data_IF_725128557616
#
_entry.id   IF_725128557616
#
_cell.length_a   1.000
_cell.length_b   1.000
_cell.length_c   1.000
_cell.angle_alpha   90.00
_cell.angle_beta   90.00
_cell.angle_gamma   90.00
#
_symmetry.space_group_name_H-M   'P 1'
#
loop_
_entity.id
_entity.type
_entity.pdbx_description
1 polymer ?
#
# COMPACT_ATOMS: atom_id res chain seq x y z
N UNK A 1 -1.59 15.69 -10.07
CA UNK A 1 -0.71 14.84 -10.02
C UNK A 1 -0.93 13.95 -9.18
N UNK A 2 -1.38 14.18 -7.64
CA UNK A 2 -1.39 13.65 -6.68
C UNK A 2 -2.78 12.21 -7.26
N UNK A 3 -3.80 12.71 -7.53
CA UNK A 3 -5.03 12.06 -7.67
C UNK A 3 -5.06 11.10 -8.86
N UNK A 4 -3.84 11.54 -10.21
CA UNK A 4 -3.77 11.00 -10.76
C UNK A 4 -3.58 9.22 -10.27
N UNK A 5 -2.47 9.24 -9.98
CA UNK A 5 -1.63 8.33 -9.11
C UNK A 5 -2.85 7.42 -8.12
N UNK A 6 -3.67 8.13 -7.78
CA UNK A 6 -4.70 7.40 -6.55
C UNK A 6 -5.43 7.08 -7.55
N UNK A 7 -5.71 7.56 -8.71
CA UNK A 7 -6.88 7.02 -9.95
C UNK A 7 -6.77 5.70 -10.52
N UNK A 8 -5.47 5.76 -10.98
CA UNK A 8 -4.44 4.37 -11.45
C UNK A 8 -4.46 3.10 -10.89
N UNK A 9 -4.20 3.40 -9.26
CA UNK A 9 -4.12 2.60 -8.16
C UNK A 9 -5.56 1.73 -7.66
N UNK A 10 -6.64 2.47 -8.44
CA UNK A 10 -8.38 2.04 -8.15
C UNK A 10 -8.75 1.55 -9.37
N UNK A 11 -8.03 1.85 -10.65
CA UNK A 11 -8.71 1.16 -11.97
C UNK A 11 -7.75 -0.69 -11.77
N UNK A 12 -6.23 -0.77 -10.85
CA UNK A 12 -5.87 -1.78 -10.74
C UNK A 12 -6.49 -3.01 -9.82
N UNK A 13 -7.54 -2.65 -9.30
CA UNK A 13 -8.42 -3.79 -8.44
C UNK A 13 -9.19 -4.23 -9.44
N UNK A 14 -10.15 -3.55 -10.30
CA UNK A 14 -10.71 -4.36 -11.60
C UNK A 14 -10.76 -5.36 -11.79
N UNK A 15 -11.37 -6.67 -12.10
CA UNK A 15 -11.12 -7.43 -12.99
C UNK A 15 -11.03 -7.50 -14.17
N UNK A 16 -11.15 -6.97 -15.05
CA UNK A 16 -11.12 -6.56 -16.33
C UNK A 16 -9.86 -5.26 -17.01
N UNK A 17 -9.26 -4.87 -15.81
CA UNK A 17 -7.87 -4.07 -16.39
C UNK A 17 -7.05 -4.98 -16.67
N UNK A 18 -6.32 -5.92 -16.40
CA UNK A 18 -5.36 -6.64 -16.78
C UNK A 18 -5.55 -6.39 -18.43
N UNK A 19 -6.56 -6.80 -18.84
CA UNK A 19 -7.11 -7.12 -20.22
C UNK A 19 -7.18 -5.90 -20.57
N UNK A 20 -7.81 -4.94 -20.47
CA UNK A 20 -8.25 -3.45 -21.66
C UNK A 20 -6.69 -2.37 -21.39
N UNK A 21 -6.10 -3.09 -20.20
CA UNK A 21 -4.64 -2.77 -20.44
C UNK A 21 -3.66 -2.92 -21.40
N UNK A 22 -3.94 -4.23 -21.63
CA UNK A 22 -3.01 -4.96 -22.90
C UNK A 22 -3.65 -4.67 -23.97
N UNK A 23 -4.71 -4.48 -24.61
CA UNK A 23 -5.56 -4.02 -25.75
C UNK A 23 -4.80 -2.54 -25.74
N UNK A 24 -4.61 -1.44 -24.83
CA UNK A 24 -4.14 -0.35 -24.95
C UNK A 24 -2.71 -0.62 -25.26
N UNK A 25 -1.99 -1.22 -24.10
CA UNK A 25 -0.63 -1.06 -24.60
C UNK A 25 -0.04 -1.63 -25.96
N UNK A 26 -0.85 -2.68 -26.61
CA UNK A 26 -0.45 -2.99 -27.84
C UNK A 26 -0.84 -2.30 -28.69
N UNK A 27 -1.89 -1.36 -28.85
CA UNK A 27 -2.43 -0.28 -29.84
C UNK A 27 -1.26 0.81 -29.74
N UNK A 28 -0.88 1.17 -28.60
CA UNK A 28 -0.08 1.97 -28.05
C UNK A 28 1.24 1.51 -28.99
N UNK A 29 1.89 0.67 -28.60
CA UNK A 29 3.37 -0.14 -29.52
C UNK A 29 2.87 -0.10 -30.86
N UNK A 30 1.58 -0.63 -31.15
CA UNK A 30 1.65 -0.39 -32.81
C UNK A 30 1.94 1.03 -33.54
N UNK A 31 1.16 2.22 -32.67
CA UNK A 31 1.45 3.76 -33.64
C UNK A 31 2.17 4.13 -32.84
N UNK A 32 2.99 3.69 -31.82
CA UNK A 32 4.87 4.04 -31.87
C UNK A 32 5.92 3.48 -32.81
N UNK A 33 5.93 2.15 -32.82
CA UNK A 33 5.89 1.55 -34.00
C UNK A 33 5.66 2.36 -35.73
N UNK A 34 4.88 2.61 -36.18
CA UNK A 34 4.48 3.39 -36.98
C UNK A 34 5.25 5.15 -37.10
N UNK A 35 5.42 5.51 -35.82
CA UNK A 35 5.90 6.76 -35.93
C UNK A 35 7.49 6.35 -36.08
N UNK A 36 7.74 5.40 -35.57
CA UNK A 36 9.42 5.57 -35.93
C UNK A 36 9.26 4.82 -37.62
N UNK A 37 9.08 3.81 -37.94
CA UNK A 37 9.08 4.24 -39.55
C UNK A 37 9.06 5.27 -40.46
N UNK A 38 7.82 6.20 -39.80
CA UNK A 38 7.66 6.98 -40.80
C UNK A 38 7.99 8.61 -40.50
N UNK A 39 9.04 8.50 -39.21
CA UNK A 39 9.73 9.56 -38.24
C UNK A 39 8.64 11.04 -38.36
N UNK A 40 7.99 10.92 -38.81
CA UNK A 40 7.15 12.27 -38.83
C UNK A 40 7.60 13.65 -39.35
N UNK A 41 6.87 14.66 -39.53
CA UNK A 41 7.26 15.86 -39.95
C UNK A 41 8.77 16.49 -39.60
N UNK A 42 9.57 15.73 -38.68
CA UNK A 42 10.61 16.36 -38.59
C UNK A 42 11.91 15.30 -38.42
N UNK A 43 11.38 14.42 -38.84
CA UNK A 43 12.31 12.82 -38.56
C UNK A 43 12.60 12.48 -37.16
N UNK A 44 11.70 12.65 -36.16
CA UNK A 44 11.89 12.25 -34.51
C UNK A 44 10.75 11.46 -33.91
N UNK A 45 10.02 11.10 -34.61
CA UNK A 45 8.87 10.36 -33.72
C UNK A 45 9.44 8.90 -33.27
N UNK A 46 10.59 8.53 -33.54
CA UNK A 46 11.53 7.31 -32.82
C UNK A 46 11.30 8.19 -31.57
N UNK A 47 11.53 8.84 -31.10
CA UNK A 47 11.58 9.14 -29.77
C UNK A 47 10.42 8.94 -28.76
N UNK A 48 9.42 9.27 -29.25
CA UNK A 48 8.36 8.90 -28.62
C UNK A 48 8.34 6.86 -28.15
N UNK A 49 8.81 6.29 -28.81
CA UNK A 49 9.21 5.01 -28.01
C UNK A 49 9.75 4.95 -26.88
N UNK A 50 9.92 5.76 -26.45
CA UNK A 50 11.06 5.66 -25.22
C UNK A 50 10.44 5.86 -23.76
N UNK A 51 9.06 6.66 -24.06
CA UNK A 51 7.84 6.23 -23.01
C UNK A 51 7.21 4.81 -22.72
N UNK A 52 7.73 3.71 -23.70
CA UNK A 52 6.67 2.34 -23.51
C UNK A 52 7.52 1.81 -22.27
N UNK A 53 8.89 1.31 -22.53
CA UNK A 53 9.46 1.20 -20.81
C UNK A 53 8.66 1.48 -19.81
N UNK A 54 8.25 2.85 -19.77
CA UNK A 54 7.80 3.26 -18.45
C UNK A 54 6.21 2.95 -18.39
N UNK A 55 5.29 2.99 -19.56
CA UNK A 55 4.05 2.98 -19.34
C UNK A 55 3.91 0.53 -19.02
N UNK A 56 4.72 0.27 -19.85
CA UNK A 56 4.45 -1.18 -19.53
C UNK A 56 4.81 -1.62 -17.96
N UNK A 57 6.19 -1.34 -17.22
CA UNK A 57 6.20 -1.73 -16.09
C UNK A 57 5.71 -0.56 -15.07
N UNK A 58 5.02 0.13 -15.27
CA UNK A 58 3.92 0.41 -14.32
C UNK A 58 2.79 0.45 -14.12
N UNK A 59 2.19 0.00 -15.64
CA UNK A 59 1.06 -1.27 -15.41
C UNK A 59 1.08 -2.44 -14.82
N UNK A 60 2.01 -3.32 -15.66
CA UNK A 60 2.20 -4.81 -15.73
C UNK A 60 3.08 -5.04 -14.61
N UNK A 61 3.88 -4.46 -13.62
CA UNK A 61 5.02 -4.38 -12.88
C UNK A 61 5.90 -4.86 -13.34
N UNK A 62 7.10 -5.54 -12.85
CA UNK A 62 8.54 -5.66 -13.06
C UNK A 62 8.69 -7.02 -13.70
N UNK A 63 7.67 -7.92 -13.85
CA UNK A 63 7.58 -8.80 -14.64
C UNK A 63 7.29 -9.09 -16.51
N UNK A 64 5.83 -8.92 -16.07
CA UNK A 64 5.16 -8.63 -17.53
C UNK A 64 5.80 -7.43 -18.38
N UNK A 65 6.30 -6.02 -17.21
CA UNK A 65 6.66 -5.35 -17.89
C UNK A 65 7.99 -5.34 -19.13
N UNK A 66 8.98 -5.68 -18.35
CA UNK A 66 9.89 -5.89 -18.54
C UNK A 66 9.83 -6.74 -19.95
N UNK A 67 8.64 -8.08 -20.06
CA UNK A 67 8.56 -8.58 -21.51
C UNK A 67 8.35 -8.19 -22.12
N UNK A 68 7.21 -7.20 -22.26
CA UNK A 68 6.71 -6.24 -22.93
C UNK A 68 8.10 -5.02 -23.19
N UNK A 69 8.73 -4.92 -23.29
CA UNK A 69 9.59 -3.50 -23.05
C UNK A 69 10.90 -4.38 -23.63
N UNK A 70 11.22 -5.84 -23.83
CA UNK A 70 11.68 -6.45 -24.26
C UNK A 70 11.30 -6.87 -25.97
N UNK A 71 10.23 -7.17 -25.97
CA UNK A 71 9.55 -7.91 -27.43
C UNK A 71 9.84 -6.38 -28.25
N UNK A 72 9.18 -5.25 -27.45
CA UNK A 72 9.32 -3.73 -28.54
C UNK A 72 10.35 -3.18 -28.70
N UNK A 73 11.75 -3.68 -27.71
CA UNK A 73 12.88 -3.17 -28.02
C UNK A 73 13.80 -3.85 -29.29
N UNK A 74 12.88 -5.49 -29.62
CA UNK A 74 13.31 -5.93 -30.65
C UNK A 74 12.34 -5.47 -31.79
N UNK A 75 11.39 -5.19 -31.85
CA UNK A 75 10.68 -4.70 -32.94
C UNK A 75 11.11 -3.29 -33.20
N UNK A 76 11.21 -2.47 -32.21
CA UNK A 76 11.90 -1.12 -32.53
C UNK A 76 13.59 -1.24 -33.45
N UNK A 77 14.45 -1.79 -32.77
CA UNK A 77 15.34 -1.97 -33.30
C UNK A 77 15.34 -2.71 -34.95
N UNK A 78 14.48 -4.20 -35.28
CA UNK A 78 14.35 -3.88 -36.72
C UNK A 78 13.49 -2.97 -37.43
N UNK A 79 12.41 -2.01 -36.68
CA UNK A 79 12.40 -0.75 -37.71
C UNK A 79 13.38 0.11 -37.40
N UNK A 80 14.21 0.34 -36.94
CA UNK A 80 15.86 1.11 -37.62
C UNK A 80 16.65 0.68 -38.35
N UNK A 81 16.81 -0.84 -38.47
CA UNK A 81 17.93 -1.46 -39.66
C UNK A 81 17.52 -1.76 -40.70
N UNK A 82 15.96 -2.40 -40.56
CA UNK A 82 15.39 -2.52 -41.97
C UNK A 82 15.19 -1.84 -42.72
N UNK A 83 15.55 -1.47 -43.93
CA UNK A 83 15.25 -0.51 -45.19
C UNK A 83 14.08 -0.94 -45.35
N UNK A 84 13.11 0.17 -44.96
CA UNK A 84 11.49 0.05 -45.05
C UNK A 84 11.19 1.33 -46.73
N UNK A 85 10.89 0.71 -47.41
CA UNK A 85 10.63 1.32 -48.94
C UNK A 85 9.60 2.53 -49.24
N UNK A 86 9.19 3.33 -48.26
CA UNK A 86 8.05 4.37 -48.16
C UNK A 86 8.78 5.24 -48.00
N UNK A 87 7.80 6.33 -48.92
CA UNK A 87 8.09 7.52 -49.52
C UNK A 87 8.64 8.44 -48.43
N UNK A 88 8.24 8.08 -46.93
CA UNK A 88 8.15 8.85 -45.80
C UNK A 88 9.33 8.20 -44.79
N UNK A 89 9.78 7.13 -45.35
CA UNK A 89 10.75 6.34 -44.26
C UNK A 89 11.91 7.48 -43.55
N UNK A 90 11.87 7.35 -42.53
CA UNK A 90 13.26 7.65 -41.73
C UNK A 90 14.61 7.42 -41.95
N UNK A 91 15.02 8.33 -42.39
CA UNK A 91 16.61 8.13 -43.20
C UNK A 91 17.25 8.52 -41.90
N UNK A 92 17.89 8.22 -40.53
CA UNK A 92 18.43 8.04 -39.29
C UNK A 92 19.88 7.70 -39.66
N UNK A 93 20.67 8.46 -39.06
CA UNK A 93 21.89 8.50 -39.31
C UNK A 93 22.33 7.27 -38.19
N UNK A 94 23.62 6.32 -38.34
CA UNK A 94 24.06 5.18 -37.89
C UNK A 94 24.02 5.72 -36.44
N UNK A 95 24.94 6.60 -35.52
CA UNK A 95 24.75 6.66 -34.72
C UNK A 95 24.04 7.42 -33.94
N UNK A 96 22.61 7.76 -34.53
CA UNK A 96 21.55 8.01 -33.37
C UNK A 96 20.93 6.63 -33.56
N UNK A 97 20.66 5.70 -34.41
CA UNK A 97 20.28 4.78 -34.18
C UNK A 97 20.61 3.74 -32.95
N UNK A 98 22.13 3.78 -32.84
CA UNK A 98 22.65 3.05 -31.71
C UNK A 98 22.49 3.86 -30.29
N UNK A 99 22.53 5.19 -30.60
CA UNK A 99 22.04 5.85 -29.36
C UNK A 99 20.88 5.95 -28.55
N UNK A 100 19.28 6.00 -29.60
CA UNK A 100 18.25 5.63 -29.13
C UNK A 100 18.36 3.94 -28.49
N UNK A 101 18.71 3.25 -29.02
CA UNK A 101 18.60 1.81 -28.23
C UNK A 101 19.43 1.86 -26.77
N UNK A 102 20.70 2.78 -26.99
CA UNK A 102 21.39 3.04 -25.33
C UNK A 102 20.52 3.60 -24.57
N UNK A 103 19.69 4.64 -25.12
CA UNK A 103 18.84 5.27 -24.12
C UNK A 103 17.28 4.39 -24.05
N UNK A 104 16.90 3.83 -24.37
CA UNK A 104 15.66 2.99 -24.52
C UNK A 104 16.23 2.02 -23.17
N UNK A 105 17.20 1.37 -23.86
CA UNK A 105 17.85 0.15 -21.88
C UNK A 105 18.04 1.37 -21.02
N UNK A 106 18.57 2.01 -20.93
CA UNK A 106 18.94 2.93 -19.67
C UNK A 106 17.61 3.24 -19.03
N UNK A 107 16.43 3.60 -19.79
CA UNK A 107 15.27 3.60 -19.31
C UNK A 107 14.43 3.12 -18.75
N UNK A 108 14.40 1.51 -19.45
CA UNK A 108 13.95 0.28 -18.59
C UNK A 108 14.55 -0.25 -17.88
N UNK A 109 15.83 0.13 -17.30
CA UNK A 109 16.59 -0.19 -16.24
C UNK A 109 16.61 0.65 -14.96
N UNK A 110 16.01 2.15 -15.22
CA UNK A 110 15.51 2.87 -14.13
C UNK A 110 14.07 2.80 -13.94
N UNK A 111 13.17 2.24 -14.84
CA UNK A 111 12.13 2.19 -14.54
C UNK A 111 11.51 0.53 -14.26
N UNK A 112 12.54 -0.33 -14.21
CA UNK A 112 12.91 -1.66 -12.93
C UNK A 112 13.06 -1.48 -11.68
N UNK A 113 14.33 -0.42 -11.42
CA UNK A 113 14.66 -0.04 -10.14
C UNK A 113 13.25 0.70 -9.77
N UNK A 114 12.53 1.51 -10.09
CA UNK A 114 11.64 2.52 -9.68
C UNK A 114 10.47 1.74 -8.88
N UNK A 115 10.32 0.98 -10.04
CA UNK A 115 8.71 -0.03 -9.80
C UNK A 115 9.39 -1.63 -8.68
N UNK A 116 10.19 -1.93 -8.72
CA UNK A 116 11.21 -2.77 -7.36
C UNK A 116 11.33 -2.62 -6.04
N UNK A 117 11.44 -1.22 -5.60
CA UNK A 117 11.76 -0.24 -4.93
C UNK A 117 10.79 -0.11 -4.06
N UNK A 118 9.52 0.15 -5.46
CA UNK A 118 8.09 0.78 -4.89
C UNK A 118 7.97 -0.71 -4.27
N UNK A 119 7.83 -1.41 -4.76
CA UNK A 119 7.30 -2.98 -4.06
C UNK A 119 7.57 -3.25 -3.13
N UNK A 120 8.76 -3.18 -3.06
CA UNK A 120 9.61 -3.53 -1.36
C UNK A 120 8.92 -2.53 -0.65
N UNK A 121 9.03 -1.46 -0.33
CA UNK A 121 8.44 -0.27 0.39
C UNK A 121 6.94 -0.86 0.89
N UNK A 122 6.73 -0.87 -0.49
CA UNK A 122 4.82 -1.30 0.12
C UNK A 122 4.62 -2.26 0.83
N UNK A 123 5.51 -3.83 0.68
CA UNK A 123 5.78 -4.83 1.36
C UNK A 123 5.35 -4.49 2.98
N UNK A 124 6.86 -4.02 3.34
CA UNK A 124 7.15 -3.16 4.41
C UNK A 124 6.19 -2.56 5.12
N UNK A 125 5.06 -1.60 4.37
CA UNK A 125 4.68 -0.97 5.13
C UNK A 125 3.59 -2.19 5.56
N UNK A 126 2.79 -2.51 4.45
CA UNK A 126 1.98 -3.67 5.32
C UNK A 126 2.29 -4.38 6.19
N UNK A 127 3.72 -5.04 6.34
CA UNK A 127 4.00 -5.85 7.35
C UNK A 127 4.02 -5.27 8.45
N UNK A 128 4.17 -3.97 8.36
CA UNK A 128 4.27 -2.85 9.72
C UNK A 128 2.81 -2.55 10.52
N UNK A 129 2.16 -2.32 9.33
CA UNK A 129 0.59 -2.23 9.80
C UNK A 129 -0.04 -2.99 10.42
N UNK A 130 0.04 -4.40 9.77
CA UNK A 130 -0.56 -6.02 10.17
C UNK A 130 0.02 -6.18 11.85
N UNK A 131 1.71 -5.51 11.83
CA UNK A 131 2.01 -5.97 13.47
C UNK A 131 1.91 -4.95 14.77
N UNK A 132 1.23 -3.72 13.96
CA UNK A 132 0.75 -2.70 14.86
C UNK A 132 -1.07 -2.80 14.86
N UNK A 133 -1.33 -3.38 14.59
CA UNK A 133 -3.12 -3.96 14.62
C UNK A 133 -2.82 -5.35 15.57
N UNK A 134 -1.62 -6.10 15.04
CA UNK A 134 -1.95 -7.04 16.15
C UNK A 134 -1.63 -6.98 17.61
N UNK A 135 -0.79 -5.87 17.76
CA UNK A 135 -0.14 -5.39 18.83
C UNK A 135 -1.33 -4.83 19.81
N UNK A 136 -1.89 -3.92 19.03
CA UNK A 136 -3.18 -3.10 19.48
C UNK A 136 -3.77 -4.20 19.88
N UNK A 137 -4.37 -5.02 19.21
CA UNK A 137 -5.20 -6.34 19.78
C UNK A 137 -5.42 -6.98 20.68
N UNK A 138 -4.00 -7.45 21.02
CA UNK A 138 -3.04 -8.26 21.89
C UNK A 138 -3.61 -7.23 23.07
N UNK A 139 -3.24 -6.42 23.38
CA UNK A 139 -3.00 -5.15 24.31
C UNK A 139 -4.31 -5.26 24.91
N UNK A 140 -5.15 -4.93 24.00
CA UNK A 140 -7.15 -4.57 23.88
C UNK A 140 -7.55 -5.88 24.84
N UNK A 141 -7.45 -7.23 23.96
CA UNK A 141 -7.51 -8.44 24.84
C UNK A 141 -6.85 -8.80 25.77
N UNK A 142 -6.16 -8.22 26.24
CA UNK A 142 -5.32 -8.35 27.77
C UNK A 142 -5.90 -7.46 28.67
N UNK A 143 -6.07 -6.33 28.15
CA UNK A 143 -6.64 -5.00 29.06
C UNK A 143 -7.80 -5.52 29.37
N UNK A 144 -8.49 -6.16 28.82
CA UNK A 144 -10.68 -6.26 28.61
C UNK A 144 -10.02 -7.45 29.70
N UNK A 145 -9.67 -8.43 29.76
CA UNK A 145 -9.18 -9.76 30.11
C UNK A 145 -8.95 -9.57 31.74
N UNK A 146 -7.92 -8.75 32.09
CA UNK A 146 -7.46 -8.27 32.88
C UNK A 146 -9.15 -6.89 34.05
N UNK A 147 -9.54 -6.15 33.22
CA UNK A 147 -10.16 -5.53 33.91
C UNK A 147 -11.88 -6.83 34.45
N UNK A 148 -12.39 -7.46 33.52
CA UNK A 148 -12.94 -8.49 34.16
C UNK A 148 -12.43 -9.64 35.34
N UNK A 149 -11.29 -9.76 35.26
CA UNK A 149 -10.98 -10.48 36.45
C UNK A 149 -10.50 -9.66 38.10
N UNK A 150 -10.61 -7.93 37.57
CA UNK A 150 -10.53 -7.94 38.81
C UNK A 150 -11.68 -7.01 39.42
N UNK A 151 -12.74 -6.78 38.32
CA UNK A 151 -14.24 -6.38 38.65
C UNK A 151 -14.54 -7.43 39.84
N UNK A 152 -14.80 -8.92 39.35
CA UNK A 152 -15.05 -9.77 40.59
C UNK A 152 -14.51 -9.81 42.09
N UNK A 153 -13.40 -9.35 41.89
CA UNK A 153 -12.88 -9.44 43.43
C UNK A 153 -12.99 -8.01 43.99
N UNK A 154 -13.07 -6.92 43.71
CA UNK A 154 -13.86 -5.65 43.82
C UNK A 154 -15.31 -5.54 44.24
N UNK A 155 -16.05 -6.63 43.24
CA UNK A 155 -17.25 -6.52 43.41
C UNK A 155 -17.46 -7.18 44.76
N UNK A 156 -16.65 -8.03 45.17
CA UNK A 156 -16.75 -9.29 46.09
C UNK A 156 -16.02 -8.79 47.64
N UNK A 157 -15.46 -7.43 47.58
CA UNK A 157 -15.02 -6.53 48.67
C UNK A 157 -16.40 -5.75 48.99
N UNK A 158 -16.86 -5.48 47.86
CA UNK A 158 -17.73 -4.20 48.42
C UNK A 158 -18.74 -5.08 49.20
N UNK A 159 -19.73 -6.20 48.09
CA UNK A 159 -20.90 -6.98 48.69
C UNK A 159 -20.07 -7.60 50.87
N UNK A 160 -18.95 -7.55 50.49
CA UNK A 160 -18.23 -7.88 52.07
C UNK A 160 -18.22 -6.93 53.26
N UNK A 161 -17.86 -5.58 52.65
CA UNK A 161 -18.00 -4.46 53.28
C UNK A 161 -19.41 -3.94 53.99
N UNK A 162 -20.75 -4.00 52.50
CA UNK A 162 -21.59 -3.62 52.82
C UNK A 162 -22.34 -4.93 54.23
N UNK A 163 -22.10 -6.04 53.70
CA UNK A 163 -22.14 -6.85 54.65
C UNK A 163 -21.66 -6.75 56.50
N UNK A 164 -20.42 -6.52 56.47
CA UNK A 164 -20.49 -5.69 57.63
C UNK A 164 -20.52 -4.42 58.33
N UNK A 165 -21.07 -3.70 57.32
CA UNK A 165 -21.83 -2.38 57.94
C UNK A 165 -23.05 -2.69 58.51
N UNK A 166 -24.12 -3.78 58.34
CA UNK A 166 -25.01 -3.93 59.05
C UNK A 166 -24.66 -4.38 60.30
N UNK A 167 -23.44 -4.91 60.61
CA UNK A 167 -23.03 -5.63 62.25
C UNK A 167 -23.02 -4.37 63.13
N UNK A 168 -22.67 -4.53 64.53
CA UNK A 168 -22.44 -3.68 65.32
C UNK A 168 -20.85 -4.01 65.44
N UNK A 169 -20.47 -2.31 64.98
CA UNK A 169 -19.20 -1.99 65.26
C UNK A 169 -19.14 -0.83 66.09
N UNK A 170 -17.76 -0.59 66.51
CA UNK A 170 -17.23 0.35 67.18
C UNK A 170 -17.25 2.37 65.92
N UNK A 171 -16.58 3.19 66.48
CA UNK A 171 -16.38 4.54 65.87
C UNK A 171 -15.19 4.35 65.11
N UNK A 172 -14.27 3.30 65.59
CA UNK A 172 -13.39 3.22 64.79
C UNK A 172 -13.48 2.53 63.70
N UNK A 173 -13.59 1.13 63.63
CA UNK A 173 -14.30 -0.01 62.87
C UNK A 173 -15.55 0.54 61.81
N UNK A 174 -16.19 1.74 62.23
CA UNK A 174 -17.42 2.49 61.20
C UNK A 174 -16.20 3.40 60.25
N UNK A 175 -14.90 4.04 60.51
CA UNK A 175 -14.41 4.68 59.92
C UNK A 175 -13.38 4.10 58.91
N UNK A 176 -12.84 2.83 60.04
CA UNK A 176 -12.48 1.93 58.54
C UNK A 176 -12.86 1.39 57.64
N UNK A 177 -14.32 0.90 57.92
CA UNK A 177 -14.78 0.57 56.59
C UNK A 177 -15.63 1.52 55.60
N UNK A 178 -15.98 2.38 56.11
CA UNK A 178 -16.30 3.50 55.02
C UNK A 178 -14.89 4.08 54.19
N UNK A 179 -13.61 3.93 55.00
CA UNK A 179 -12.59 4.00 54.18
C UNK A 179 -12.28 3.33 53.01
N UNK A 180 -12.12 1.60 53.47
CA UNK A 180 -12.64 0.67 52.43
C UNK A 180 -13.21 0.94 51.41
N UNK A 181 -14.23 0.95 51.68
CA UNK A 181 -16.03 1.09 50.48
C UNK A 181 -15.33 2.57 49.99
N UNK A 182 -14.99 3.41 50.23
CA UNK A 182 -14.76 4.56 49.83
C UNK A 182 -13.43 4.07 48.27
N UNK A 183 -12.23 3.41 48.72
CA UNK A 183 -11.44 2.95 48.03
C UNK A 183 -11.58 2.18 47.30
N UNK A 184 -12.41 0.92 47.86
CA UNK A 184 -13.07 0.24 46.72
C UNK A 184 -13.62 0.92 45.63
N UNK A 185 -14.54 2.07 45.63
CA UNK A 185 -15.44 2.29 45.01
C UNK A 185 -14.70 3.24 44.25
N UNK A 186 -13.70 3.62 44.17
CA UNK A 186 -13.09 4.52 43.48
C UNK A 186 -11.94 3.99 42.75
N UNK A 187 -11.83 2.32 43.17
CA UNK A 187 -10.93 0.89 42.32
C UNK A 187 -11.78 0.79 41.18
N UNK A 188 -13.15 0.36 41.43
CA UNK A 188 -14.12 -0.25 40.87
C UNK A 188 -14.18 0.88 39.33
N UNK A 189 -14.24 2.55 39.72
CA UNK A 189 -14.12 3.74 38.79
C UNK A 189 -12.64 3.32 38.07
N UNK A 190 -12.07 3.46 37.87
CA UNK A 190 -10.33 2.92 37.85
C UNK A 190 -10.35 2.13 36.77
N UNK A 191 -10.89 0.92 37.54
CA UNK A 191 -11.23 -0.32 36.32
C UNK A 191 -12.22 0.14 35.13
N UNK A 192 -12.79 0.48 35.31
CA UNK A 192 -13.78 0.86 34.34
C UNK A 192 -13.40 1.68 33.48
N UNK A 193 -13.00 2.78 33.66
CA UNK A 193 -12.20 3.90 32.76
C UNK A 193 -11.38 3.15 32.10
N UNK A 194 -10.60 2.14 32.82
CA UNK A 194 -8.58 1.04 31.97
C UNK A 194 -9.47 0.19 30.55
N UNK A 195 -11.29 -0.11 31.17
CA UNK A 195 -11.76 -0.74 30.12
C UNK A 195 -12.58 -0.34 28.97
N UNK A 196 -12.32 1.40 29.37
CA UNK A 196 -13.03 1.88 27.97
C UNK A 196 -12.25 2.33 26.99
N UNK A 197 -10.59 2.30 27.09
CA UNK A 197 -9.48 2.54 26.44
C UNK A 197 -9.52 1.51 25.56
N UNK A 198 -9.48 0.22 26.16
CA UNK A 198 -9.60 -0.96 25.20
C UNK A 198 -10.11 -1.37 24.44
N UNK A 199 -11.62 -0.98 24.96
CA UNK A 199 -12.81 -0.82 24.01
C UNK A 199 -12.92 0.51 23.28
N UNK A 200 -12.95 1.15 22.53
CA UNK A 200 -13.43 1.33 21.06
C UNK A 200 -14.57 0.73 20.90
N UNK A 201 -15.87 0.95 21.10
CA UNK A 201 -16.30 0.56 20.77
C UNK A 201 -17.31 0.89 19.44
N UNK A 202 -16.75 0.03 18.41
CA UNK A 202 -17.21 0.57 17.34
C UNK A 202 -18.85 0.74 16.91
N UNK A 203 -19.27 2.04 17.34
CA UNK A 203 -20.79 2.59 16.96
C UNK A 203 -20.66 2.64 15.13
#
# INVERSE_FOLDING_TARGET
MTILISNIYIIKINRWFPSQAKITLITYSTLLLYLSITGGNTNNGFLWSFSLPLFSIILFGTRYGLTYSLIYLFLFTATLFLPFNWNDAATLALAIKIKSILIFIGISVISYGYEYSKSKITTELENKFLNSLNEKKLKDDFISKLSHQIRTPLNNLMVISNLLSETDMDEKQKDMLETIQASTNNLVNVVNNISKVSSIDYV
#
